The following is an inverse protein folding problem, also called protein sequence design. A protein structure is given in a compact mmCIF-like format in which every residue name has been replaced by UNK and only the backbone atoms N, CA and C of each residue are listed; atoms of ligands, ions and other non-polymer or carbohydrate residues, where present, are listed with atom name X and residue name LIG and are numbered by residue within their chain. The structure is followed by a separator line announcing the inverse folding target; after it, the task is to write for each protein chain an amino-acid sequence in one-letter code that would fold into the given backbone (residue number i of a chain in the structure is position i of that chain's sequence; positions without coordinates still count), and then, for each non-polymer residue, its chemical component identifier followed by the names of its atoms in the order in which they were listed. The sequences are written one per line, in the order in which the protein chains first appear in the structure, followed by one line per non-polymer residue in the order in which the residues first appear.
data_IF_668251380233
#
_entry.id   IF_668251380233
#
_cell.length_a   1.000
_cell.length_b   1.000
_cell.length_c   1.000
_cell.angle_alpha   90.00
_cell.angle_beta   90.00
_cell.angle_gamma   90.00
#
_symmetry.space_group_name_H-M   'P 1'
#
loop_
_entity.id
_entity.type
_entity.pdbx_description
1 polymer ?
#
# COMPACT_ATOMS: atom_id res chain seq x y z
N UNK A 1 -2.40 -7.09 11.48
CA UNK A 1 -2.75 -8.46 10.22
C UNK A 1 -1.87 -7.93 9.25
N UNK A 2 -2.42 -6.53 8.48
CA UNK A 2 -1.67 -5.58 7.50
C UNK A 2 -0.03 -4.94 7.94
N UNK A 3 0.24 -4.94 8.55
CA UNK A 3 1.65 -4.15 8.49
C UNK A 3 2.61 -5.43 8.54
N UNK A 4 2.20 -6.44 9.23
CA UNK A 4 3.15 -7.71 8.58
C UNK A 4 2.91 -8.32 7.18
N UNK A 5 1.83 -8.04 6.49
CA UNK A 5 1.73 -8.55 5.40
C UNK A 5 2.36 -7.44 4.40
N UNK A 6 2.40 -6.48 4.41
CA UNK A 6 2.89 -5.28 3.59
C UNK A 6 4.79 -5.26 3.52
N UNK A 7 5.11 -5.72 5.24
CA UNK A 7 6.69 -5.96 5.68
C UNK A 7 6.88 -7.01 4.82
N UNK A 8 6.35 -7.98 4.66
CA UNK A 8 6.33 -9.39 3.92
C UNK A 8 6.65 -9.51 2.57
N UNK A 9 5.65 -8.42 2.50
CA UNK A 9 6.06 -7.89 0.21
C UNK A 9 6.42 -7.76 0.08
N UNK A 10 7.16 -6.46 0.87
CA UNK A 10 8.34 -5.38 0.34
C UNK A 10 9.44 -6.21 0.61
N UNK A 11 9.84 -7.56 0.97
CA UNK A 11 11.06 -8.05 1.19
C UNK A 11 11.09 -9.22 -0.03
N UNK A 12 10.23 -9.18 -0.76
CA UNK A 12 10.63 -9.80 -2.17
C UNK A 12 11.61 -9.34 -3.25
N UNK A 13 12.57 -10.23 -3.46
CA UNK A 13 13.33 -10.01 -4.69
C UNK A 13 13.25 -8.67 -5.96
N UNK A 14 14.08 -8.25 -6.10
CA UNK A 14 13.91 -7.25 -6.70
C UNK A 14 13.65 -7.50 -8.32
N UNK A 15 13.10 -6.80 -8.59
CA UNK A 15 12.10 -7.88 -10.14
C UNK A 15 10.50 -8.62 -9.86
N UNK A 16 10.42 -8.53 -8.25
CA UNK A 16 8.76 -9.36 -8.18
C UNK A 16 7.80 -8.47 -8.68
N UNK A 17 6.98 -8.93 -9.64
CA UNK A 17 5.47 -8.09 -10.32
C UNK A 17 4.55 -7.52 -9.40
N UNK A 18 4.75 -8.33 -8.22
CA UNK A 18 3.40 -8.36 -7.28
C UNK A 18 3.46 -6.91 -6.39
N UNK A 19 1.86 -5.96 -7.24
CA UNK A 19 1.82 -4.80 -6.44
C UNK A 19 1.61 -4.30 -4.76
N UNK A 20 2.73 -4.66 -3.90
CA UNK A 20 2.51 -4.93 -2.32
C UNK A 20 2.42 -3.47 -2.10
N UNK A 21 3.15 -2.46 -2.89
CA UNK A 21 2.80 -0.96 -2.52
C UNK A 21 1.61 -0.79 -1.61
N UNK A 22 0.45 -1.25 -3.13
CA UNK A 22 -1.09 -1.18 -2.54
C UNK A 22 -1.33 -1.82 -1.41
N UNK A 23 -0.96 -2.35 -0.52
CA UNK A 23 -1.70 -3.30 0.88
C UNK A 23 -1.02 -2.02 1.78
N UNK A 24 -2.31 -1.19 2.52
CA UNK A 24 -2.00 -0.51 3.54
C UNK A 24 -3.00 -1.14 4.62
N UNK A 25 -2.49 0.22 6.04
CA UNK A 25 -3.63 -0.65 7.17
C UNK A 25 -5.16 0.08 7.04
N UNK A 26 -5.57 -0.84 7.85
CA UNK A 26 -6.75 0.07 7.79
C UNK A 26 -7.13 1.15 7.99
N UNK A 27 -8.04 1.95 7.27
CA UNK A 27 -7.89 3.58 7.30
C UNK A 27 -6.88 3.98 6.51
N UNK A 28 -6.46 3.34 5.56
CA UNK A 28 -5.54 3.98 4.18
C UNK A 28 -3.48 4.35 5.07
N UNK A 29 -3.62 3.73 6.43
CA UNK A 29 -2.07 3.99 6.88
C UNK A 29 -0.97 3.50 6.84
N UNK A 30 -0.17 4.23 5.88
CA UNK A 30 1.12 3.66 5.60
C UNK A 30 1.75 2.77 6.37
N UNK A 31 2.39 1.62 6.88
CA UNK A 31 2.27 0.93 7.93
C UNK A 31 4.01 1.04 7.89
N UNK A 32 4.61 0.94 6.43
CA UNK A 32 6.36 0.94 6.60
C UNK A 32 6.52 2.21 7.36
N UNK A 33 7.87 2.61 7.85
CA UNK A 33 8.88 3.50 8.24
C UNK A 33 8.66 4.60 7.68
N UNK A 34 8.74 5.91 7.91
CA UNK A 34 9.42 6.88 7.02
C UNK A 34 11.02 6.75 7.46
N UNK A 35 11.12 6.88 6.03
CA UNK A 35 12.87 6.59 5.70
C UNK A 35 13.77 5.56 5.84
N UNK A 36 12.56 4.40 6.14
CA UNK A 36 13.07 2.93 5.41
C UNK A 36 12.84 2.86 4.06
N UNK A 37 14.35 2.40 3.08
CA UNK A 37 13.61 1.94 1.92
C UNK A 37 12.77 2.02 1.29
N UNK A 38 11.82 0.62 1.56
CA UNK A 38 10.54 -0.23 1.05
C UNK A 38 9.35 0.74 1.66
N UNK A 39 9.51 1.20 2.23
CA UNK A 39 8.54 2.87 3.10
C UNK A 39 8.62 3.72 2.30
N UNK A 40 9.83 4.43 1.37
CA UNK A 40 9.92 5.30 0.57
C UNK A 40 9.86 4.61 -0.71
N UNK A 41 10.10 3.89 -1.23
CA UNK A 41 9.46 3.04 -2.19
C UNK A 41 7.72 3.28 -2.60
N UNK A 42 7.40 2.31 -1.44
CA UNK A 42 5.86 2.69 -1.17
C UNK A 42 4.87 3.81 -1.29
N UNK A 43 5.45 4.61 -0.64
CA UNK A 43 5.18 6.05 -1.25
C UNK A 43 5.66 6.40 -2.37
N UNK A 44 6.77 6.38 -3.08
CA UNK A 44 6.66 6.29 -4.49
C UNK A 44 6.45 5.99 -5.21
N UNK A 45 5.95 4.49 -5.48
CA UNK A 45 4.92 4.08 -6.28
C UNK A 45 3.70 4.47 -6.15
N UNK A 46 2.97 4.12 -4.91
CA UNK A 46 1.29 4.77 -4.70
C UNK A 46 1.47 6.74 -5.25
N UNK A 47 2.31 7.16 -5.23
CA UNK A 47 2.36 8.95 -5.44
C UNK A 47 2.43 8.55 -7.47
N UNK A 48 2.90 7.84 -7.72
CA UNK A 48 3.22 7.26 -9.07
C UNK A 48 1.72 6.55 -9.66
N UNK A 49 1.02 6.06 -8.80
CA UNK A 49 -0.55 5.49 -9.44
C UNK A 49 -1.36 6.86 -9.11
N UNK A 50 -0.74 8.14 -8.72
CA UNK A 50 -1.75 9.22 -8.64
C UNK A 50 -2.61 9.21 -7.20
N UNK A 51 -1.94 8.49 -6.59
CA UNK A 51 -2.48 8.33 -4.90
C UNK A 51 -2.25 9.18 -4.05
N UNK A 52 -2.78 10.14 -3.37
CA UNK A 52 -2.68 11.47 -2.59
C UNK A 52 -2.10 11.01 -1.38
N UNK A 53 -1.44 11.30 -0.70
CA UNK A 53 -0.55 10.68 0.64
C UNK A 53 -0.90 11.78 1.56
N UNK A 54 -1.80 12.04 2.60
CA UNK A 54 -1.98 13.41 3.99
C UNK A 54 -2.05 12.73 5.27
N UNK A 55 -0.56 13.11 5.53
CA UNK A 55 -0.71 12.68 6.85
C UNK A 55 -0.38 11.28 7.20
N UNK A 56 0.51 10.58 6.03
CA UNK A 56 0.90 9.30 6.05
C UNK A 56 -0.45 8.67 5.95
N UNK A 57 -1.24 8.56 5.02
CA UNK A 57 -2.63 8.07 4.74
C UNK A 57 -2.84 8.19 3.56
N UNK A 58 -3.51 7.16 2.57
CA UNK A 58 -3.77 7.60 1.69
C UNK A 58 -5.54 7.26 1.83
N UNK A 59 -6.49 8.18 1.05
CA UNK A 59 -8.01 8.26 1.03
C UNK A 59 -8.03 6.85 0.79
N UNK A 60 -8.75 5.82 1.61
CA UNK A 60 -9.28 4.45 1.40
C UNK A 60 -10.92 4.89 1.06
N UNK A 61 -11.60 5.76 1.55
CA UNK A 61 -12.98 5.70 0.67
C UNK A 61 -12.90 6.00 -0.87
N UNK A 62 -11.45 6.77 -1.31
CA UNK A 62 -11.74 6.78 -2.83
C UNK A 62 -11.10 5.65 -3.30
N UNK A 63 -9.93 4.99 -2.97
CA UNK A 63 -9.12 4.34 -3.77
C UNK A 63 -9.25 2.95 -3.32
N UNK A 64 -10.30 2.80 -2.20
CA UNK A 64 -10.14 1.55 -1.42
C UNK A 64 -10.68 0.37 -2.42
N UNK A 65 -9.93 -1.01 -2.58
CA UNK A 65 -10.77 -1.96 -3.33
C UNK A 65 -12.03 -2.36 -2.39
N UNK A 66 -13.23 -2.33 -3.21
CA UNK A 66 -14.37 -2.61 -3.10
C UNK A 66 -14.59 -4.77 -3.53
N UNK A 67 -14.89 -5.47 -2.85
CA UNK A 67 -15.21 -6.63 -3.83
C UNK A 67 -16.56 -5.99 -4.86
N UNK A 68 -16.89 -6.10 -6.17
CA UNK A 68 -17.37 -7.06 -6.69
C UNK A 68 -18.52 -8.09 -5.83
N UNK A 69 -19.37 -7.39 -5.02
CA UNK A 69 -20.55 -8.20 -4.95
C UNK A 69 -20.68 -8.88 -5.94
N UNK A 70 -20.05 -10.37 -6.34
CA UNK A 70 -20.95 -11.13 -6.60
C UNK A 70 -22.01 -11.97 -6.70
N UNK A 71 -23.15 -11.05 -6.66
CA UNK A 71 -24.34 -11.79 -5.99
C UNK A 71 -24.73 -13.25 -7.19
N UNK A 72 -24.71 -14.09 -6.82
CA UNK A 72 -25.06 -15.63 -7.65
C UNK A 72 -25.37 -16.79 -5.90
#
# INVERSE_FOLDING_TARGET
AARWVGRTLSQLPEGSRLPWHRVVAAGGRISLPAGSTSGDEQRARLRDEGLSIVNNRVDIQRHGWRPIEHYG
#
